data_IF_207791516344
#
_entry.id   IF_207791516344
#
_cell.length_a   1.000
_cell.length_b   1.000
_cell.length_c   1.000
_cell.angle_alpha   90.00
_cell.angle_beta   90.00
_cell.angle_gamma   90.00
#
_symmetry.space_group_name_H-M   'P 1'
#
loop_
_entity.id
_entity.type
_entity.pdbx_description
1 polymer ?
#
# COMPACT_ATOMS: atom_id res chain seq x y z
N UNK A 1 9.21 18.06 -2.94
CA UNK A 1 8.24 17.63 -2.17
C UNK A 1 7.51 17.39 -3.36
N UNK A 2 7.48 15.64 -3.14
CA UNK A 2 6.69 15.21 -4.72
C UNK A 2 5.22 15.31 -4.46
N UNK A 3 4.49 15.41 -5.47
CA UNK A 3 3.05 15.84 -4.94
C UNK A 3 2.39 14.12 -4.69
N UNK A 4 1.48 13.80 -4.14
CA UNK A 4 0.98 12.45 -4.11
C UNK A 4 -0.41 12.81 -4.09
N UNK A 5 -1.20 11.55 -4.56
CA UNK A 5 -2.29 11.64 -4.95
C UNK A 5 -2.89 10.22 -4.50
N UNK A 6 -4.12 10.20 -3.91
CA UNK A 6 -5.32 9.09 -3.86
C UNK A 6 -5.86 8.23 -5.03
N UNK A 7 -4.90 7.31 -5.41
CA UNK A 7 -5.71 6.75 -6.41
C UNK A 7 -7.03 6.04 -6.65
N UNK A 8 -7.70 6.50 -7.62
CA UNK A 8 -9.25 6.05 -7.34
C UNK A 8 -9.31 4.47 -8.00
N UNK A 9 -9.91 3.86 -7.11
CA UNK A 9 -10.09 2.15 -7.73
C UNK A 9 -10.88 2.67 -8.79
N UNK A 10 -10.23 1.58 -9.83
CA UNK A 10 -10.76 1.30 -11.29
C UNK A 10 -12.13 1.01 -11.22
N UNK A 11 -12.96 0.96 -12.13
CA UNK A 11 -14.49 0.25 -11.92
C UNK A 11 -14.44 -0.82 -12.36
N UNK A 12 -13.52 -1.51 -13.20
CA UNK A 12 -12.73 -2.72 -13.55
C UNK A 12 -12.44 -3.66 -12.14
N UNK A 13 -12.18 -3.50 -11.71
CA UNK A 13 -11.58 -3.80 -10.10
C UNK A 13 -12.60 -4.36 -9.43
N UNK A 14 -14.30 -3.60 -9.40
CA UNK A 14 -14.99 -3.77 -8.64
C UNK A 14 -15.58 -5.07 -8.28
N UNK A 15 -15.89 -6.31 -9.35
CA UNK A 15 -16.10 -7.59 -8.73
C UNK A 15 -14.81 -8.41 -8.70
N UNK A 16 -13.89 -7.93 -9.38
CA UNK A 16 -12.98 -9.64 -9.37
C UNK A 16 -11.74 -9.03 -8.00
N UNK A 17 -11.67 -7.75 -7.67
CA UNK A 17 -10.43 -7.22 -6.60
C UNK A 17 -9.09 -7.92 -7.43
N UNK A 18 -8.96 -7.70 -8.63
CA UNK A 18 -7.64 -7.65 -9.55
C UNK A 18 -7.41 -6.99 -11.07
N UNK A 19 -6.65 -6.87 -10.73
CA UNK A 19 -6.06 -5.68 -12.15
C UNK A 19 -5.03 -5.90 -12.63
N UNK A 20 -4.46 -6.24 -13.86
CA UNK A 20 -3.19 -6.42 -14.37
C UNK A 20 -3.10 -5.33 -15.83
N UNK A 21 -2.23 -4.17 -16.07
CA UNK A 21 -1.76 -3.43 -17.08
C UNK A 21 -0.44 -3.31 -17.41
N UNK A 22 -0.16 -3.40 -18.57
CA UNK A 22 1.28 -2.54 -18.75
C UNK A 22 1.59 -1.12 -18.99
N UNK A 23 2.20 -0.33 -18.42
CA UNK A 23 2.62 0.66 -18.48
C UNK A 23 4.23 1.15 -19.47
N UNK A 24 4.28 2.12 -20.08
CA UNK A 24 6.01 2.68 -20.45
C UNK A 24 6.27 4.02 -20.33
N UNK A 25 7.24 4.11 -20.38
CA UNK A 25 7.78 5.20 -19.53
C UNK A 25 9.33 5.76 -20.73
N UNK A 26 9.25 7.23 -21.36
CA UNK A 26 10.33 7.89 -21.84
C UNK A 26 11.22 7.87 -20.61
N UNK A 27 12.71 7.88 -20.65
CA UNK A 27 13.86 7.51 -20.03
C UNK A 27 13.71 9.34 -18.87
N UNK A 28 13.99 8.85 -17.81
CA UNK A 28 14.07 10.34 -16.61
C UNK A 28 12.88 10.83 -16.57
N UNK A 29 11.80 10.36 -16.30
CA UNK A 29 10.17 10.94 -16.15
C UNK A 29 10.00 9.95 -15.03
N UNK A 30 8.82 10.98 -14.39
CA UNK A 30 8.33 9.89 -13.47
C UNK A 30 6.92 9.26 -13.99
N UNK A 31 7.12 7.87 -14.01
CA UNK A 31 6.14 7.26 -14.72
C UNK A 31 4.94 6.74 -13.65
N UNK A 32 5.26 7.33 -12.44
CA UNK A 32 4.07 6.96 -11.31
C UNK A 32 4.05 7.88 -10.36
N UNK A 33 3.21 9.06 -10.81
CA UNK A 33 3.92 9.91 -9.62
C UNK A 33 3.13 9.86 -8.10
N UNK A 34 3.66 10.23 -7.15
CA UNK A 34 3.36 10.14 -5.63
C UNK A 34 2.10 9.64 -5.23
N UNK A 35 1.49 8.47 -4.50
CA UNK A 35 0.23 8.52 -4.99
C UNK A 35 -0.23 7.11 -3.61
N UNK A 36 -1.06 6.81 -3.05
CA UNK A 36 -1.32 6.14 -1.94
C UNK A 36 -2.50 5.35 -2.43
N UNK A 37 -2.61 4.02 -2.33
CA UNK A 37 -3.53 2.94 -2.38
C UNK A 37 -4.46 2.32 -1.55
N UNK A 38 -5.35 1.41 -1.64
CA UNK A 38 -5.63 0.44 -0.52
C UNK A 38 -5.41 -1.21 -1.03
N UNK A 39 -4.77 -1.32 -2.33
CA UNK A 39 -4.35 -2.49 -2.86
C UNK A 39 -3.10 -3.06 -2.29
N UNK A 40 -2.60 -4.29 -2.02
CA UNK A 40 -1.55 -4.62 -2.19
C UNK A 40 -0.95 -4.47 -4.41
N UNK A 41 0.78 -3.70 -4.23
CA UNK A 41 0.68 -3.80 -5.72
C UNK A 41 2.13 -4.50 -6.32
N UNK A 42 2.21 -5.18 -7.10
CA UNK A 42 3.41 -6.16 -7.71
C UNK A 42 4.04 -5.10 -9.07
N UNK A 43 4.86 -4.44 -9.02
CA UNK A 43 5.13 -3.61 -10.17
C UNK A 43 6.60 -5.01 -10.96
N UNK A 44 6.44 -5.30 -11.82
CA UNK A 44 7.10 -6.33 -12.46
C UNK A 44 7.80 -5.51 -13.63
N UNK A 45 9.09 -5.31 -13.54
CA UNK A 45 9.66 -4.64 -14.35
C UNK A 45 10.52 -5.46 -15.52
N UNK A 46 9.84 -5.02 -17.34
CA UNK A 46 9.91 -5.97 -18.39
C UNK A 46 11.21 -5.46 -18.84
N UNK A 47 11.13 -4.05 -18.81
CA UNK A 47 12.60 -3.33 -19.59
C UNK A 47 13.12 -2.44 -18.74
N UNK A 48 14.26 -1.72 -19.13
CA UNK A 48 15.27 -1.15 -18.48
C UNK A 48 14.92 -0.72 -16.98
N UNK A 49 15.37 0.45 -16.19
CA UNK A 49 15.00 0.11 -14.93
C UNK A 49 14.29 1.60 -14.55
N UNK A 50 14.08 1.45 -12.80
CA UNK A 50 13.53 2.26 -11.89
C UNK A 50 13.84 2.47 -11.01
N UNK A 51 13.53 4.01 -10.27
CA UNK A 51 13.90 3.89 -8.88
C UNK A 51 12.44 4.53 -8.65
N UNK A 52 12.14 3.41 -7.79
CA UNK A 52 10.83 3.31 -6.72
C UNK A 52 10.79 3.79 -4.91
N UNK A 53 9.97 4.62 -5.25
CA UNK A 53 10.07 5.11 -3.74
C UNK A 53 9.09 4.66 -2.50
N UNK A 54 9.15 3.94 -2.01
CA UNK A 54 7.93 3.52 -0.98
C UNK A 54 8.67 3.82 0.25
N UNK A 55 7.36 4.48 0.78
CA UNK A 55 7.74 5.19 2.74
C UNK A 55 8.80 5.45 2.72
N UNK A 56 9.79 6.50 2.20
CA UNK A 56 10.46 7.27 2.21
C UNK A 56 11.66 6.62 2.18
N UNK A 57 11.77 5.49 1.66
CA UNK A 57 13.07 4.31 1.21
C UNK A 57 12.99 4.13 -0.49
N UNK A 58 14.54 3.87 -0.70
CA UNK A 58 14.49 4.34 -2.28
C UNK A 58 15.32 2.83 -2.93
N UNK A 59 14.33 2.24 -3.94
CA UNK A 59 14.71 0.71 -4.29
C UNK A 59 14.99 0.81 -6.22
N UNK A 60 16.37 0.86 -6.22
CA UNK A 60 16.62 0.53 -7.55
C UNK A 60 16.61 -0.73 -7.88
N UNK A 61 15.26 -1.17 -9.33
CA UNK A 61 14.96 -2.20 -9.80
C UNK A 61 15.50 -2.19 -11.33
N UNK A 62 15.49 -3.35 -12.00
CA UNK A 62 15.74 -3.48 -13.34
C UNK A 62 14.96 -4.68 -14.24
N UNK A 63 15.13 -4.75 -15.40
CA UNK A 63 14.58 -5.74 -16.06
C UNK A 63 14.64 -7.13 -15.56
N UNK A 64 13.70 -7.44 -15.35
CA UNK A 64 13.80 -9.01 -14.35
C UNK A 64 13.12 -8.96 -12.73
N UNK A 65 13.02 -7.64 -12.23
CA UNK A 65 13.31 -7.68 -10.61
C UNK A 65 11.88 -7.10 -10.40
N UNK A 66 11.55 -7.46 -9.47
CA UNK A 66 9.69 -7.42 -8.77
C UNK A 66 9.85 -6.86 -7.21
N UNK A 67 8.55 -5.38 -7.62
CA UNK A 67 8.84 -4.80 -6.56
C UNK A 67 7.16 -5.19 -5.91
N UNK A 68 7.03 -5.11 -4.48
CA UNK A 68 6.28 -5.67 -3.63
C UNK A 68 5.52 -3.84 -2.89
N UNK A 69 4.74 -3.47 -3.61
CA UNK A 69 4.28 -2.50 -2.73
C UNK A 69 2.92 -2.64 -2.01
N UNK A 70 3.47 -1.98 -1.01
CA UNK A 70 1.94 -2.46 0.23
C UNK A 70 0.93 -1.60 0.59
N UNK A 71 -0.52 -2.16 0.69
CA UNK A 71 -1.37 -0.79 0.91
C UNK A 71 -1.30 0.09 2.26
N UNK A 72 -2.11 1.69 1.55
CA UNK A 72 -1.14 2.83 2.25
C UNK A 72 0.13 3.50 2.34
N UNK A 73 1.08 2.10 1.68
CA UNK A 73 2.08 3.20 1.34
C UNK A 73 2.76 4.50 0.33
N UNK A 74 2.81 5.25 0.63
CA UNK A 74 3.20 6.29 -0.05
C UNK A 74 4.59 5.89 -0.92
N UNK A 75 3.87 5.97 -2.34
CA UNK A 75 4.87 5.29 -3.48
C UNK A 75 4.51 6.27 -4.71
N UNK A 76 5.93 6.09 -5.65
CA UNK A 76 6.24 6.59 -6.79
C UNK A 76 7.61 5.88 -7.40
N UNK A 77 7.18 6.44 -9.12
CA UNK A 77 8.36 5.21 -9.56
C UNK A 77 8.56 6.45 -10.78
N UNK A 78 10.00 6.30 -10.97
CA UNK A 78 11.11 7.03 -12.37
C UNK A 78 12.14 6.26 -12.63
N UNK A 79 11.83 6.17 -13.75
CA UNK A 79 12.27 5.26 -14.90
C UNK A 79 13.68 5.84 -14.95
N UNK A 80 14.25 4.75 -15.20
CA UNK A 80 15.76 4.91 -15.89
C UNK A 80 16.30 5.85 -16.80
N UNK A 81 17.60 5.65 -17.23
CA UNK A 81 18.39 6.31 -18.35
C UNK A 81 18.11 5.48 -20.03
N UNK A 82 17.75 4.38 -19.70
CA UNK A 82 17.65 3.26 -20.76
C UNK A 82 16.51 4.44 -22.06
N UNK A 83 16.89 3.85 -23.40
CA UNK A 83 15.57 4.43 -24.12
C UNK A 83 13.95 3.71 -24.47
N UNK A 84 14.03 2.26 -23.61
CA UNK A 84 13.07 1.70 -23.44
C UNK A 84 12.75 1.12 -21.92
N UNK A 85 11.59 1.71 -21.46
CA UNK A 85 11.09 1.73 -19.75
C UNK A 85 10.11 1.06 -19.63
N UNK A 86 9.64 -0.32 -19.39
CA UNK A 86 8.53 -0.81 -18.75
C UNK A 86 8.33 -1.44 -17.96
N UNK A 87 6.59 -1.76 -17.22
CA UNK A 87 6.89 -3.06 -16.83
C UNK A 87 5.60 -2.93 -15.90
N UNK A 88 4.94 -4.35 -15.75
CA UNK A 88 3.56 -4.66 -15.77
C UNK A 88 3.22 -4.45 -14.42
N UNK A 89 2.24 -4.02 -13.82
CA UNK A 89 1.26 -3.80 -12.83
C UNK A 89 0.45 -4.75 -12.46
N UNK A 90 0.39 -5.31 -11.55
CA UNK A 90 -0.65 -6.16 -10.58
C UNK A 90 -1.05 -5.71 -9.25
N UNK A 91 -2.04 -5.27 -9.62
CA UNK A 91 -2.91 -4.96 -8.03
C UNK A 91 -3.72 -5.94 -7.64
N UNK A 92 -3.78 -5.87 -6.40
CA UNK A 92 -4.60 -6.93 -5.68
C UNK A 92 -5.21 -6.63 -4.71
N UNK A 93 -6.64 -6.37 -4.23
CA UNK A 93 -7.41 -5.92 -3.55
C UNK A 93 -7.81 -7.15 -2.09
N UNK A 94 -7.60 -6.23 -1.06
CA UNK A 94 -7.84 -7.01 0.37
C UNK A 94 -8.86 -8.00 0.30
N UNK A 95 -9.72 -7.30 -0.48
CA UNK A 95 -11.00 -8.43 -0.81
C UNK A 95 -10.79 -9.59 -1.13
N UNK A 96 -10.17 -9.46 -2.11
CA UNK A 96 -9.30 -11.23 -2.79
C UNK A 96 -8.66 -11.66 -1.67
N UNK A 97 -7.73 -10.70 -1.36
CA UNK A 97 -6.55 -11.66 -0.30
C UNK A 97 -7.99 -12.18 1.10
N UNK A 98 -8.79 -11.74 1.08
CA UNK A 98 -9.69 -12.42 2.56
C UNK A 98 -10.19 -13.54 1.54
N UNK A 99 -10.19 -13.83 0.57
CA UNK A 99 -11.13 -15.09 0.11
C UNK A 99 -9.96 -16.00 0.55
N UNK A 100 -9.12 -15.63 0.47
CA UNK A 100 -7.81 -17.21 0.91
C UNK A 100 -7.81 -16.73 2.27
N UNK A 101 -8.23 -16.45 3.31
CA UNK A 101 -8.14 -16.26 4.82
C UNK A 101 -8.97 -16.96 5.46
N UNK A 102 -9.08 -18.86 4.58
CA UNK A 102 -10.03 -19.54 5.71
C UNK A 102 -9.29 -20.18 6.62
N UNK A 103 -8.27 -20.22 7.19
CA UNK A 103 -7.73 -20.68 8.33
C UNK A 103 -6.30 -19.88 9.07
N UNK A 104 -6.28 -20.10 10.36
CA UNK A 104 -5.85 -19.20 11.07
C UNK A 104 -3.57 -18.98 10.47
N UNK A 105 -2.99 -19.87 10.09
CA UNK A 105 -1.78 -19.98 9.38
C UNK A 105 -1.43 -18.78 8.30
N UNK A 106 -3.15 -18.90 7.28
CA UNK A 106 -2.87 -17.99 6.20
C UNK A 106 -3.35 -16.88 6.46
N UNK A 107 -4.08 -16.57 7.44
CA UNK A 107 -3.94 -15.03 7.67
C UNK A 107 -2.73 -14.19 7.78
N UNK A 108 -2.27 -14.88 8.92
CA UNK A 108 -0.52 -14.22 9.66
C UNK A 108 0.10 -14.17 8.09
N UNK A 109 0.03 -15.57 7.33
CA UNK A 109 0.86 -15.55 6.23
C UNK A 109 0.38 -14.25 4.76
N UNK A 110 -0.48 -13.80 4.92
CA UNK A 110 -1.47 -12.97 4.36
C UNK A 110 -1.13 -10.97 4.90
N UNK A 111 -0.31 -11.35 5.92
CA UNK A 111 -0.35 -10.16 6.63
C UNK A 111 1.13 -9.71 6.07
N UNK A 112 2.20 -10.64 5.72
CA UNK A 112 3.22 -10.23 4.94
C UNK A 112 3.06 -9.04 3.33
N UNK A 113 2.06 -9.77 3.32
CA UNK A 113 2.06 -8.97 2.15
C UNK A 113 0.87 -7.72 1.67
N UNK A 114 0.59 -7.38 3.55
CA UNK A 114 -0.66 -6.07 3.31
C UNK A 114 -0.01 -5.26 4.63
N UNK A 115 1.00 -5.81 5.15
CA UNK A 115 1.90 -4.90 6.56
C UNK A 115 3.26 -4.16 6.09
N UNK A 116 3.18 -2.85 6.33
CA UNK A 116 4.32 -2.29 6.15
C UNK A 116 4.89 -2.53 7.58
N UNK A 117 6.22 -3.56 7.40
CA UNK A 117 7.13 -3.39 8.09
C UNK A 117 8.73 -2.57 8.20
N UNK A 118 9.24 -2.83 8.85
CA UNK A 118 10.66 -1.75 8.50
C UNK A 118 11.77 -2.93 7.60
N UNK A 119 11.41 -4.34 8.30
CA UNK A 119 11.98 -5.66 7.83
C UNK A 119 11.67 -6.54 6.56
N UNK A 120 10.69 -5.68 6.08
CA UNK A 120 9.47 -5.93 5.20
C UNK A 120 9.86 -6.43 3.79
N UNK A 121 10.65 -7.50 3.27
CA UNK A 121 11.23 -7.71 1.68
C UNK A 121 10.39 -6.51 0.69
N UNK A 122 10.84 -5.82 0.24
CA UNK A 122 9.88 -4.78 -1.02
C UNK A 122 10.63 -5.22 -2.46
N UNK A 123 11.64 -5.92 -2.35
CA UNK A 123 12.30 -5.83 -4.04
C UNK A 123 12.64 -7.71 -3.90
N UNK A 124 12.27 -8.29 -5.04
CA UNK A 124 13.48 -9.47 -5.23
C UNK A 124 13.81 -9.25 -7.03
N UNK A 125 15.10 -9.55 -6.91
CA UNK A 125 16.11 -9.50 -7.86
C UNK A 125 15.17 -10.37 -9.03
N UNK A 126 15.62 -10.45 -10.58
CA UNK A 126 15.69 -10.96 -11.23
C UNK A 126 16.16 -12.60 -10.90
N UNK A 127 17.21 -12.80 -10.40
CA UNK A 127 17.65 -14.18 -9.77
C UNK A 127 16.36 -14.60 -8.77
N UNK A 128 16.24 -13.98 -7.80
CA UNK A 128 15.34 -14.18 -6.40
C UNK A 128 14.23 -14.60 -7.34
N UNK A 129 13.99 -13.67 -8.20
CA UNK A 129 12.09 -13.96 -9.25
C UNK A 129 12.12 -15.69 -9.30
N UNK A 130 13.28 -15.89 -10.08
CA UNK A 130 13.62 -17.24 -10.83
C UNK A 130 13.83 -18.54 -9.88
N UNK A 131 14.68 -18.37 -8.76
CA UNK A 131 14.85 -19.12 -7.33
C UNK A 131 13.42 -19.26 -6.68
N UNK A 132 12.41 -18.51 -6.48
CA UNK A 132 11.15 -18.07 -5.80
C UNK A 132 10.12 -19.30 -6.97
N UNK A 133 10.30 -19.48 -8.10
CA UNK A 133 9.60 -19.81 -9.49
C UNK A 133 8.35 -18.70 -9.50
N UNK A 134 9.18 -17.69 -9.05
CA UNK A 134 7.45 -16.35 -9.83
C UNK A 134 7.54 -16.01 -11.25
N UNK A 135 8.64 -16.37 -11.96
CA UNK A 135 8.80 -15.84 -13.52
C UNK A 135 7.47 -16.42 -13.95
N UNK A 136 7.42 -18.02 -14.22
CA UNK A 136 5.86 -18.40 -15.01
C UNK A 136 4.67 -18.08 -14.43
N UNK A 137 4.75 -17.94 -13.08
CA UNK A 137 3.52 -17.33 -12.41
C UNK A 137 3.28 -16.19 -12.78
N UNK A 138 3.96 -14.89 -13.07
CA UNK A 138 4.01 -13.79 -13.07
C UNK A 138 3.47 -13.48 -14.89
N UNK A 139 4.31 -14.54 -15.79
CA UNK A 139 3.82 -14.70 -17.34
C UNK A 139 2.38 -14.87 -17.51
N UNK A 140 2.09 -16.13 -16.58
CA UNK A 140 0.91 -16.65 -16.97
C UNK A 140 -0.42 -15.21 -16.22
N UNK A 141 0.45 -14.78 -15.37
CA UNK A 141 -0.80 -13.31 -15.13
C UNK A 141 -0.72 -12.80 -16.11
N UNK A 142 0.44 -12.51 -16.48
CA UNK A 142 0.45 -10.49 -17.58
C UNK A 142 -0.11 -11.08 -18.65
N UNK A 143 -0.27 -12.53 -19.11
CA UNK A 143 -0.76 -12.80 -20.26
C UNK A 143 -2.23 -12.34 -20.28
N UNK A 144 -3.04 -12.68 -19.22
CA UNK A 144 -4.82 -12.06 -18.97
C UNK A 144 -4.91 -10.71 -19.17
N UNK A 145 -3.72 -9.81 -19.25
CA UNK A 145 -4.16 -8.32 -19.63
C UNK A 145 -4.69 -8.37 -21.10
N UNK A 146 -4.70 -8.69 -21.61
CA UNK A 146 -5.26 -9.16 -22.97
C UNK A 146 -6.92 -9.61 -23.26
N UNK A 147 -7.51 -9.12 -23.25
CA UNK A 147 -8.97 -9.78 -23.13
C UNK A 147 -9.04 -11.16 -23.60
N UNK A 148 -9.51 -12.00 -23.29
CA UNK A 148 -9.40 -13.45 -23.98
C UNK A 148 -10.79 -13.96 -23.04
N UNK A 149 -11.75 -15.58 -23.48
CA UNK A 149 -12.73 -16.32 -23.02
C UNK A 149 -11.93 -17.07 -21.66
N UNK A 150 -12.69 -16.70 -20.52
CA UNK A 150 -12.61 -17.12 -18.93
C UNK A 150 -11.19 -15.99 -18.24
N UNK A 151 -10.89 -14.92 -18.75
CA UNK A 151 -10.31 -14.18 -18.62
C UNK A 151 -10.10 -13.92 -16.80
N UNK A 152 -11.42 -13.51 -16.17
CA UNK A 152 -11.97 -13.48 -14.77
C UNK A 152 -11.39 -14.99 -13.84
N UNK A 153 -11.34 -16.07 -14.74
CA UNK A 153 -11.01 -17.14 -13.83
C UNK A 153 -9.62 -16.98 -14.23
N UNK A 154 -8.58 -16.79 -15.00
CA UNK A 154 -7.41 -16.71 -15.43
C UNK A 154 -6.80 -16.16 -14.52
N UNK A 155 -7.06 -14.39 -14.46
CA UNK A 155 -6.60 -13.44 -12.89
C UNK A 155 -6.89 -14.16 -11.79
N UNK A 156 -7.74 -15.27 -11.35
CA UNK A 156 -8.04 -15.45 -9.84
C UNK A 156 -7.24 -16.36 -9.54
N UNK A 157 -6.95 -17.49 -10.36
CA UNK A 157 -5.95 -18.78 -10.93
C UNK A 157 -4.42 -18.06 -10.43
N UNK A 158 -4.46 -17.07 -11.62
CA UNK A 158 -3.02 -16.78 -12.41
C UNK A 158 -2.55 -15.81 -10.64
N UNK A 159 -3.39 -14.79 -9.86
CA UNK A 159 -2.60 -14.26 -8.98
C UNK A 159 -3.10 -15.08 -7.60
N UNK A 160 -3.62 -16.23 -7.54
CA UNK A 160 -3.49 -17.26 -6.33
C UNK A 160 -2.42 -18.17 -6.34
N UNK A 161 -1.89 -18.35 -7.46
CA UNK A 161 -0.56 -18.92 -7.80
C UNK A 161 0.27 -18.15 -7.29
N UNK A 162 0.28 -16.64 -8.00
CA UNK A 162 1.40 -16.06 -7.56
C UNK A 162 1.91 -15.52 -5.96
N UNK A 163 0.89 -15.38 -5.61
CA UNK A 163 0.60 -15.08 -3.79
C UNK A 163 1.12 -16.09 -3.23
N UNK A 164 0.53 -17.73 -3.29
CA UNK A 164 1.29 -18.82 -2.57
C UNK A 164 2.97 -19.03 -2.94
N UNK A 165 3.48 -18.72 -4.38
CA UNK A 165 4.42 -18.65 -4.00
C UNK A 165 5.35 -17.42 -3.55
N UNK A 166 4.80 -16.50 -3.66
CA UNK A 166 5.41 -15.06 -2.86
C UNK A 166 5.37 -14.99 -1.43
N UNK A 167 3.95 -16.03 -0.54
CA UNK A 167 4.15 -16.43 0.58
C UNK A 167 5.36 -17.37 0.85
N UNK A 168 5.46 -18.33 0.00
CA UNK A 168 6.45 -19.62 0.43
C UNK A 168 7.90 -18.96 0.25
N UNK A 169 7.95 -18.13 -0.39
CA UNK A 169 9.69 -17.37 -0.39
C UNK A 169 9.58 -16.57 0.53
N UNK A 170 8.48 -15.96 0.99
CA UNK A 170 8.41 -15.33 2.69
C UNK A 170 8.94 -15.93 3.63
N UNK A 171 7.74 -16.45 3.93
CA UNK A 171 8.21 -17.73 5.17
C UNK A 171 9.85 -18.60 5.11
N UNK A 172 10.19 -18.62 4.05
CA UNK A 172 11.51 -19.27 4.12
C UNK A 172 12.42 -17.91 4.74
N UNK A 173 12.45 -17.13 4.71
CA UNK A 173 12.95 -15.98 5.36
C UNK A 173 12.57 -15.57 6.84
N UNK A 174 11.67 -16.25 7.32
CA UNK A 174 11.24 -15.77 8.56
C UNK A 174 11.86 -16.71 10.15
N UNK A 175 12.75 -15.82 10.72
CA UNK A 175 13.04 -16.80 12.13
C UNK A 175 11.99 -17.41 12.51
N UNK A 176 11.74 -18.74 12.96
CA UNK A 176 10.48 -19.21 13.49
C UNK A 176 10.19 -18.80 14.70
N UNK A 177 11.14 -17.46 15.81
CA UNK A 177 10.95 -17.31 16.96
C UNK A 177 10.29 -16.09 16.78
N UNK A 178 10.24 -14.98 15.50
CA UNK A 178 10.15 -13.91 15.18
C UNK A 178 8.46 -13.08 15.45
N UNK A 179 7.21 -14.13 14.98
CA UNK A 179 5.82 -13.85 15.67
C UNK A 179 5.40 -14.16 16.86
N UNK A 180 5.13 -12.98 17.49
CA UNK A 180 3.95 -13.73 18.35
C UNK A 180 3.06 -14.24 17.70
N UNK A 181 2.67 -15.18 18.79
CA UNK A 181 1.35 -15.78 19.37
C UNK A 181 0.00 -14.24 19.14
N UNK A 182 -0.53 -14.01 18.11
CA UNK A 182 -1.17 -13.00 17.67
C UNK A 182 -2.63 -14.36 17.60
N UNK A 183 -3.70 -14.53 18.27
CA UNK A 183 -4.77 -15.16 17.94
C UNK A 183 -4.48 -15.21 16.77
N UNK A 184 -5.28 -16.60 16.17
CA UNK A 184 -5.28 -16.39 14.46
C UNK A 184 -6.58 -15.69 13.68
N UNK A 185 -6.46 -14.52 12.89
CA UNK A 185 -6.77 -14.30 12.19
C UNK A 185 -6.98 -12.41 12.98
N UNK A 186 -5.83 -12.15 13.75
CA UNK A 186 -5.87 -10.58 14.48
C UNK A 186 -5.39 -9.87 13.52
N UNK A 187 -4.29 -10.51 12.70
CA UNK A 187 -3.67 -9.71 12.27
C UNK A 187 -4.29 -8.72 10.97
N UNK A 188 -5.37 -9.89 10.65
CA UNK A 188 -6.18 -9.69 9.51
C UNK A 188 -7.33 -8.73 9.95
N UNK A 189 -7.66 -8.63 10.94
CA UNK A 189 -8.61 -7.74 11.67
C UNK A 189 -8.20 -6.60 12.41
N UNK A 190 -6.82 -6.43 12.21
CA UNK A 190 -5.88 -4.88 12.60
C UNK A 190 -5.85 -4.50 10.77
N UNK A 191 -5.82 -5.03 9.60
CA UNK A 191 -6.35 -5.07 8.60
C UNK A 191 -7.51 -4.41 8.02
N UNK A 192 -8.33 -4.98 8.68
CA UNK A 192 -9.69 -4.33 9.10
C UNK A 192 -10.30 -3.00 9.57
N UNK A 193 -9.50 -2.43 10.78
CA UNK A 193 -9.12 -1.72 11.39
C UNK A 193 -8.53 -0.18 10.21
N UNK A 194 -7.74 -0.63 9.83
CA UNK A 194 -6.87 0.47 8.51
C UNK A 194 -8.09 0.47 7.78
N UNK A 195 -8.76 -0.31 7.03
CA UNK A 195 -9.51 -0.15 6.17
C UNK A 195 -11.01 0.80 6.80
N UNK A 196 -11.40 0.78 7.84
CA UNK A 196 -12.40 1.25 8.74
C UNK A 196 -11.62 3.27 9.15
N UNK A 197 -10.31 2.86 9.26
CA UNK A 197 -9.82 4.20 9.14
C UNK A 197 -9.84 4.93 8.36
N UNK A 198 -8.99 4.69 7.08
CA UNK A 198 -9.67 4.85 5.76
C UNK A 198 -10.63 5.39 5.48
N UNK A 199 -11.58 5.13 5.85
CA UNK A 199 -13.36 5.34 5.41
C UNK A 199 -13.85 6.33 6.22
N UNK A 200 -13.35 6.18 7.56
CA UNK A 200 -13.86 6.97 8.33
C UNK A 200 -13.17 8.13 9.64
N UNK A 201 -12.08 8.31 8.67
CA UNK A 201 -11.05 8.58 9.37
C UNK A 201 -11.50 10.34 9.53
N UNK A 202 -13.00 10.96 8.80
CA UNK A 202 -13.18 12.60 9.42
C UNK A 202 -13.89 12.30 10.85
N UNK A 203 -14.38 11.24 11.15
CA UNK A 203 -14.96 10.95 12.11
C UNK A 203 -14.53 10.97 13.71
N UNK A 204 -14.76 11.38 14.52
CA UNK A 204 -14.45 10.95 15.77
C UNK A 204 -14.16 9.52 16.57
N UNK A 205 -12.93 8.63 16.00
CA UNK A 205 -12.26 7.81 16.09
C UNK A 205 -11.62 7.38 17.02
N UNK A 206 -11.85 6.60 17.91
CA UNK A 206 -11.38 6.27 19.17
C UNK A 206 -10.43 4.46 19.32
N UNK A 207 -9.66 4.25 19.80
CA UNK A 207 -9.18 2.94 20.08
C UNK A 207 -9.85 1.96 19.97
N UNK A 208 -10.62 2.48 20.93
CA UNK A 208 -12.01 1.75 21.91
C UNK A 208 -13.06 1.35 20.72
N UNK A 209 -13.24 2.54 20.16
CA UNK A 209 -14.62 2.23 18.78
C UNK A 209 -13.97 1.23 18.06
N UNK A 210 -12.56 1.67 17.79
CA UNK A 210 -12.09 0.79 16.69
C UNK A 210 -11.86 -0.92 17.00
N UNK A 211 -11.60 -0.91 18.21
CA UNK A 211 -11.30 -2.47 18.68
C UNK A 211 -12.60 -2.89 18.78
N UNK A 212 -13.67 -2.30 19.42
CA UNK A 212 -15.21 -3.02 19.56
C UNK A 212 -15.38 -3.30 18.29
N UNK A 213 -15.84 -2.72 17.43
CA UNK A 213 -15.76 -3.06 15.85
C UNK A 213 -15.36 -4.06 15.25
N UNK A 214 -13.87 -4.52 15.60
CA UNK A 214 -13.16 -5.80 15.09
C UNK A 214 -13.37 -6.98 16.07
N UNK A 215 -13.65 -6.58 17.16
CA UNK A 215 -14.12 -8.02 18.01
C UNK A 215 -12.64 -7.93 19.20
N UNK A 216 -12.06 -6.69 19.30
CA UNK A 216 -11.05 -7.04 20.13
C UNK A 216 -11.58 -6.24 21.72
N UNK A 217 -11.14 -6.69 22.76
CA UNK A 217 -10.62 -5.47 23.61
C UNK A 217 -9.47 -4.09 23.58
N UNK A 218 -9.73 -3.31 23.87
CA UNK A 218 -8.71 -2.11 23.54
C UNK A 218 -7.38 -2.20 24.31
N UNK A 219 -7.10 -2.76 25.15
CA UNK A 219 -5.62 -3.31 25.84
C UNK A 219 -4.77 -4.26 24.22
N UNK A 220 -5.63 -5.27 23.92
CA UNK A 220 -5.53 -6.65 23.18
C UNK A 220 -5.22 -5.58 21.66
N UNK A 221 -5.36 -4.51 20.92
CA UNK A 221 -5.95 -3.58 20.25
C UNK A 221 -4.82 -2.82 20.13
N UNK A 222 -4.55 -1.94 21.25
CA UNK A 222 -3.71 -1.14 20.87
C UNK A 222 -2.84 -1.65 21.13
N UNK A 223 -1.89 -2.75 21.91
CA UNK A 223 -0.82 -3.64 21.73
C UNK A 223 -0.24 -4.33 20.33
N UNK A 224 -1.64 -4.97 19.70
CA UNK A 224 -1.47 -5.49 18.54
C UNK A 224 -1.19 -4.47 17.07
N UNK A 225 -2.08 -3.40 17.69
CA UNK A 225 -1.94 -2.46 16.55
C UNK A 225 -0.81 -2.34 15.58
N UNK A 226 0.14 -1.18 17.15
CA UNK A 226 1.31 -0.68 17.40
C UNK A 226 2.56 -2.05 17.05
N UNK A 227 1.96 -3.36 17.35
CA UNK A 227 3.10 -4.28 16.81
C UNK A 227 2.83 -4.47 15.41
N UNK A 228 2.11 -4.83 14.56
CA UNK A 228 1.21 -4.81 13.59
C UNK A 228 2.12 -3.78 12.51
N UNK A 229 1.71 -2.45 13.02
CA UNK A 229 1.56 -1.00 12.25
C UNK A 229 3.36 -0.05 12.97
N UNK A 230 4.05 -0.76 13.56
CA UNK A 230 4.91 0.16 13.53
C UNK A 230 4.31 1.42 14.96
N UNK A 231 3.47 1.90 14.62
CA UNK A 231 2.94 2.97 14.94
C UNK A 231 1.23 3.15 15.86
N UNK A 232 1.13 3.60 16.73
CA UNK A 232 0.05 3.70 17.61
C UNK A 232 -1.12 3.73 16.42
N UNK A 233 -2.34 3.81 17.28
CA UNK A 233 -3.47 3.90 16.39
C UNK A 233 -4.06 5.57 16.13
N UNK A 234 -3.78 6.61 17.54
CA UNK A 234 -3.67 7.54 17.22
C UNK A 234 -2.66 8.07 15.98
N UNK A 235 -1.76 7.61 16.32
CA UNK A 235 -0.48 8.73 15.62
C UNK A 235 -1.09 8.19 13.51
N UNK A 236 -1.08 6.74 13.18
CA UNK A 236 -1.69 6.41 12.40
C UNK A 236 -3.05 7.16 11.77
N UNK A 237 -3.78 7.47 12.46
CA UNK A 237 -5.08 8.12 12.06
C UNK A 237 -4.76 10.02 11.74
N UNK A 238 -3.72 10.16 13.04
CA UNK A 238 -3.44 11.52 12.45
C UNK A 238 -3.08 11.82 11.20
N UNK A 239 -1.76 10.99 11.15
CA UNK A 239 -1.17 10.83 10.43
C UNK A 239 -2.02 10.63 8.62
N UNK A 240 -2.98 9.92 8.55
CA UNK A 240 -3.88 9.63 7.63
C UNK A 240 -4.49 10.86 7.41
N UNK A 241 -5.09 11.68 8.45
CA UNK A 241 -5.58 12.68 8.75
C UNK A 241 -5.10 14.15 8.01
N UNK A 242 -3.17 13.95 7.58
CA UNK A 242 -2.60 14.83 7.55
C UNK A 242 -2.40 14.82 6.43
N UNK A 243 -2.11 13.25 5.17
CA UNK A 243 -2.14 13.04 4.27
C UNK A 243 -3.30 13.51 3.59
N UNK A 244 -4.32 13.45 3.61
CA UNK A 244 -5.81 14.18 3.10
C UNK A 244 -5.79 15.69 2.84
N UNK A 245 -5.39 16.51 4.33
CA UNK A 245 -4.90 17.54 4.11
C UNK A 245 -4.22 17.96 3.56
N UNK A 246 -2.85 17.50 3.29
CA UNK A 246 -2.18 17.75 2.01
C UNK A 246 -2.46 18.03 0.56
N UNK A 247 -3.16 16.50 0.47
CA UNK A 247 -4.01 16.58 -0.76
C UNK A 247 -5.35 17.62 -0.97
N UNK A 248 -5.73 18.41 -0.41
CA UNK A 248 -6.92 19.32 -0.04
C UNK A 248 -6.45 20.78 -0.25
N UNK A 249 -5.04 20.89 0.78
CA UNK A 249 -3.71 21.97 0.19
C UNK A 249 -3.53 22.12 -1.34
N UNK A 250 -3.44 21.50 -2.13
CA UNK A 250 -2.45 21.18 -3.77
C UNK A 250 -3.77 21.68 -4.19
N UNK A 251 -5.07 20.76 -4.23
CA UNK A 251 -6.31 20.73 -4.75
C UNK A 251 -7.21 21.46 -5.18
N UNK A 252 -7.38 22.29 -3.73
CA UNK A 252 -8.53 23.14 -3.33
C UNK A 252 -7.60 24.70 -3.03
N UNK A 253 -8.85 25.65 -3.14
CA UNK A 253 -8.41 27.08 -2.42
C UNK A 253 -9.03 27.24 -1.28
N UNK A 254 -9.55 26.16 -0.61
CA UNK A 254 -10.17 26.09 0.45
C UNK A 254 -9.73 27.14 1.68
N UNK A 255 -9.63 27.90 2.77
CA UNK A 255 -9.02 28.26 4.02
C UNK A 255 -8.63 26.93 4.79
N UNK A 256 -7.07 26.96 5.52
CA UNK A 256 -6.62 26.14 6.46
C UNK A 256 -7.52 26.05 7.00
N UNK A 257 -8.18 26.66 7.65
CA UNK A 257 -9.59 26.08 9.04
C UNK A 257 -10.14 25.25 8.17
N UNK A 258 -10.62 25.07 7.22
CA UNK A 258 -11.99 24.44 6.60
C UNK A 258 -11.42 23.08 6.47
N UNK A 259 -10.01 23.33 5.73
CA UNK A 259 -9.81 21.47 5.49
C UNK A 259 -9.06 20.96 6.64
N UNK A 260 -9.03 21.90 8.11
CA UNK A 260 -8.33 20.96 9.32
C UNK A 260 -9.93 20.11 9.49
N UNK A 261 -10.45 21.20 9.24
CA UNK A 261 -12.19 20.65 10.16
C UNK A 261 -12.57 19.22 8.96
N UNK A 262 -12.60 19.63 7.86
CA UNK A 262 -12.75 18.58 6.47
C UNK A 262 -12.36 17.48 6.74
N UNK A 263 -10.88 17.11 7.38
CA UNK A 263 -10.17 16.32 7.11
C UNK A 263 -10.32 15.61 8.83
N UNK A 264 -11.01 15.77 9.10
CA UNK A 264 -11.05 15.59 10.89
C UNK A 264 -10.72 16.04 12.26
N UNK A 265 -9.79 17.12 11.89
CA UNK A 265 -9.47 17.47 13.18
C UNK A 265 -10.28 18.20 14.12
N UNK A 266 -10.26 18.46 15.31
CA UNK A 266 -11.43 18.97 16.34
C UNK A 266 -10.91 20.49 16.84
N UNK A 267 -9.65 20.75 15.98
CA UNK A 267 -8.94 22.59 16.29
C UNK A 267 -7.75 22.76 15.22
N UNK A 268 -8.12 23.40 14.86
CA UNK A 268 -7.08 24.11 13.29
C UNK A 268 -5.34 24.56 14.54
N UNK A 269 -5.78 24.82 15.51
CA UNK A 269 -4.17 25.36 15.89
C UNK A 269 -3.91 23.69 16.22
N UNK A 270 -4.29 22.75 16.68
CA UNK A 270 -3.78 21.66 16.85
C UNK A 270 -3.14 20.92 15.00
N UNK A 271 -4.50 20.71 14.62
CA UNK A 271 -3.75 20.52 13.08
C UNK A 271 -2.59 21.63 12.63
N UNK A 272 -1.90 22.70 12.63
CA UNK A 272 -1.08 23.23 12.19
C UNK A 272 0.15 22.63 12.59
N UNK A 273 0.36 22.30 14.37
CA UNK A 273 1.10 21.88 14.80
C UNK A 273 1.89 20.93 14.35
N UNK A 274 0.37 19.73 14.07
CA UNK A 274 0.97 18.43 13.54
C UNK A 274 0.91 18.09 11.82
N UNK A 275 0.78 19.26 11.29
CA UNK A 275 1.03 19.32 10.06
C UNK A 275 2.38 20.13 10.19
N UNK A 276 2.84 20.77 10.36
CA UNK A 276 4.71 21.30 11.02
C UNK A 276 5.27 20.14 11.43
N UNK A 277 5.24 19.49 12.06
CA UNK A 277 5.81 18.73 12.71
C UNK A 277 5.99 17.39 11.98
N UNK A 278 5.14 17.20 10.92
CA UNK A 278 5.46 16.06 9.98
C UNK A 278 5.96 16.54 9.05
N UNK A 279 5.62 18.00 8.11
CA UNK A 279 6.07 18.17 6.99
C UNK A 279 7.05 19.43 7.33
N UNK A 280 7.87 19.63 8.29
CA UNK A 280 8.14 20.63 8.48
C UNK A 280 8.11 22.08 8.28
N UNK A 281 7.35 22.25 7.75
CA UNK A 281 6.92 23.85 7.29
C UNK A 281 4.96 23.73 7.42
N UNK A 282 4.40 25.36 7.35
CA UNK A 282 3.22 25.36 7.60
C UNK A 282 2.81 24.83 6.62
N UNK A 283 1.35 24.74 7.03
CA UNK A 283 0.02 23.79 5.99
C UNK A 283 -0.06 25.26 4.82
N UNK A 284 0.22 26.58 4.84
CA UNK A 284 0.03 27.95 3.81
C UNK A 284 1.35 27.73 3.48
N UNK A 285 2.66 27.60 4.30
CA UNK A 285 3.53 27.85 3.49
C UNK A 285 4.05 26.49 2.47
N UNK A 286 3.46 24.89 3.03
CA UNK A 286 2.96 24.32 2.25
C UNK A 286 2.54 24.04 0.84
N UNK A 287 0.92 24.73 0.77
CA UNK A 287 0.01 25.32 -0.32
C UNK A 287 0.96 25.84 -1.64
N UNK A 288 1.81 27.25 -0.89
CA UNK A 288 2.60 28.40 -1.73
C UNK A 288 3.60 27.53 -2.73
N UNK A 289 3.93 26.87 -1.48
CA UNK A 289 5.54 26.07 -2.78
C UNK A 289 5.26 25.15 -3.38
N UNK A 290 4.12 24.68 -3.47
CA UNK A 290 3.37 23.66 -4.62
C UNK A 290 3.05 24.47 -5.72
N UNK A 291 2.45 25.60 -5.42
CA UNK A 291 2.25 26.56 -6.98
C UNK A 291 3.07 27.48 -7.46
N UNK A 292 4.52 27.37 -7.06
CA UNK A 292 5.31 27.88 -7.17
C UNK A 292 6.31 26.72 -8.32
#
# INVERSE_FOLDING_TARGET
>A
MERYYTEKENRAMRGLGIEVFYQTSEPRIVSARAHIHSSTELLWIEKGSYRISSDGREYDAKAGDLILLRPFTIHHATSGDEPENAYHVIKIRSSFLQEFSTGEAMGESLAELTLCREDAKVLWTAREVEEAGLLPALTDLVAEETPRPFRDLGLRVGAGRLLLLLLRDLSKRRPADQLPAAAPGAVLKIYSALLLVNRRYTEDLTEESCASEIGFSRCYFSRLFRRVIGVGFKQYLTNTRLRRAERELLTTDKPVSEIATAVGFNGVAYFISCFRRANKISPTAFRRNARR
#
